data_IF_332601908452
#
_entry.id   IF_332601908452
#
_cell.length_a   1.000
_cell.length_b   1.000
_cell.length_c   1.000
_cell.angle_alpha   90.00
_cell.angle_beta   90.00
_cell.angle_gamma   90.00
#
_symmetry.space_group_name_H-M   'P 1'
#
loop_
_entity.id
_entity.type
_entity.pdbx_description
1 polymer ?
#
# COMPACT_ATOMS: atom_id res chain seq x y z
N UNK A 1 1.50 -7.64 15.04
CA UNK A 1 2.19 -6.05 14.88
C UNK A 1 0.80 -5.70 14.13
N UNK A 2 0.20 -4.15 15.15
CA UNK A 2 -0.56 -3.53 14.55
C UNK A 2 -0.45 -3.00 13.84
N UNK A 3 -0.81 -2.51 11.93
CA UNK A 3 -0.43 -1.44 11.59
C UNK A 3 -1.05 -0.08 11.73
N UNK A 4 -0.10 1.19 11.52
CA UNK A 4 -0.51 2.68 11.79
C UNK A 4 -1.10 3.18 11.18
N UNK A 5 -2.47 3.10 10.89
CA UNK A 5 -3.39 3.59 10.04
C UNK A 5 -3.27 5.22 10.38
N UNK A 6 -3.73 5.54 11.60
CA UNK A 6 -4.00 7.19 11.38
C UNK A 6 -2.52 7.58 10.57
N UNK A 7 -1.46 7.37 11.45
CA UNK A 7 -0.01 7.82 10.87
C UNK A 7 0.15 8.28 9.30
N UNK A 8 -0.28 6.57 8.84
CA UNK A 8 0.07 6.32 7.39
C UNK A 8 -1.17 7.38 6.53
N UNK A 9 -2.13 7.38 6.84
CA UNK A 9 -3.52 8.43 6.22
C UNK A 9 -2.51 10.01 6.89
N UNK A 10 -2.20 10.41 7.96
CA UNK A 10 -2.36 11.56 7.97
C UNK A 10 -0.81 12.28 6.81
N UNK A 11 0.29 10.89 7.12
CA UNK A 11 1.40 11.46 6.33
C UNK A 11 1.19 11.37 4.89
N UNK A 12 0.06 10.58 4.17
CA UNK A 12 -0.11 10.97 3.01
C UNK A 12 -1.23 11.41 1.75
N UNK A 13 -2.15 12.31 3.40
CA UNK A 13 -3.12 13.03 2.83
C UNK A 13 -3.04 14.07 1.67
N UNK A 14 -1.64 14.52 1.23
CA UNK A 14 -1.56 15.37 -0.09
C UNK A 14 -0.85 14.83 -1.23
N UNK A 15 -0.67 13.60 -0.80
CA UNK A 15 -0.23 12.62 -2.31
C UNK A 15 -1.50 12.58 -3.71
N UNK A 16 -1.24 12.66 -4.80
CA UNK A 16 -1.90 12.75 -5.50
C UNK A 16 -1.63 11.08 -6.14
N UNK A 17 -0.61 10.18 -5.93
CA UNK A 17 -0.19 9.00 -6.07
C UNK A 17 0.86 8.17 -4.85
N UNK A 18 0.27 6.99 -5.13
CA UNK A 18 1.34 6.17 -4.50
C UNK A 18 1.50 4.82 -4.71
N UNK A 19 2.94 4.22 -4.45
CA UNK A 19 2.98 3.08 -5.17
C UNK A 19 3.40 2.31 -3.77
N UNK A 20 3.06 0.92 -3.70
CA UNK A 20 3.56 0.03 -2.82
C UNK A 20 3.84 -1.00 -3.21
N UNK A 21 5.11 -0.97 -3.31
CA UNK A 21 6.20 -2.59 -3.25
C UNK A 21 6.33 -3.25 -2.07
N UNK A 22 5.57 -4.57 -2.84
CA UNK A 22 5.45 -5.81 -2.09
C UNK A 22 7.01 -6.57 -2.44
N UNK A 23 7.00 -7.41 -1.19
CA UNK A 23 7.91 -9.08 -1.75
C UNK A 23 7.06 -9.81 -1.86
N UNK A 24 5.79 -10.21 -2.45
CA UNK A 24 4.85 -10.73 -1.91
C UNK A 24 4.05 -11.01 -3.25
N UNK A 25 3.57 -12.13 -4.57
CA UNK A 25 3.07 -12.26 -5.14
C UNK A 25 1.95 -13.07 -5.22
N UNK A 26 0.76 -12.67 -4.04
CA UNK A 26 -0.24 -13.50 -3.75
C UNK A 26 -1.31 -13.44 -4.86
N UNK A 27 -0.84 -14.79 -5.79
CA UNK A 27 -1.81 -14.74 -7.48
C UNK A 27 -2.89 -14.78 -7.84
N UNK A 28 -2.46 -13.09 -8.21
CA UNK A 28 -3.33 -11.93 -9.25
C UNK A 28 -3.95 -11.34 -7.87
N UNK A 29 -4.16 -10.84 -6.65
CA UNK A 29 -4.55 -10.40 -5.77
C UNK A 29 -3.49 -9.44 -5.99
N UNK A 30 -3.58 -8.36 -5.32
CA UNK A 30 -2.86 -6.73 -5.03
C UNK A 30 -2.37 -6.75 -3.28
N UNK A 31 -0.86 -7.02 -3.46
CA UNK A 31 0.16 -6.97 -2.18
C UNK A 31 -0.20 -6.99 -1.08
N UNK A 32 -0.26 -7.19 0.40
CA UNK A 32 -0.39 -6.78 1.86
C UNK A 32 -0.42 -5.83 1.76
N UNK A 33 0.80 -4.94 1.58
CA UNK A 33 1.14 -3.21 1.87
C UNK A 33 0.10 -2.64 1.29
N UNK A 34 0.10 -2.86 0.02
CA UNK A 34 -0.99 -2.19 -1.10
C UNK A 34 -2.41 -2.75 0.07
N UNK A 35 -2.91 -3.69 0.49
CA UNK A 35 -3.95 -3.30 0.88
C UNK A 35 -4.16 -2.63 2.37
N UNK A 36 -3.22 -2.30 3.39
CA UNK A 36 -2.81 -2.31 4.41
C UNK A 36 -3.34 0.16 4.30
N UNK A 37 -2.36 0.13 2.95
CA UNK A 37 -2.35 1.79 2.64
C UNK A 37 -3.59 2.53 2.49
N UNK A 38 -4.25 1.18 1.61
CA UNK A 38 -5.50 1.93 0.67
C UNK A 38 -6.56 1.51 1.65
N UNK A 39 -6.28 1.19 2.75
CA UNK A 39 -7.75 0.78 3.59
C UNK A 39 -7.55 1.91 4.41
N UNK A 40 -6.43 2.33 4.86
CA UNK A 40 -6.16 3.80 5.80
C UNK A 40 -6.21 4.94 4.79
N UNK A 41 -6.34 4.89 3.69
CA UNK A 41 -6.39 6.29 2.92
C UNK A 41 -7.88 6.34 3.30
N UNK A 42 -8.45 5.32 2.74
CA UNK A 42 -10.03 4.90 2.56
C UNK A 42 -10.73 5.27 3.78
N UNK A 43 -10.50 4.94 4.94
CA UNK A 43 -11.30 5.30 6.09
C UNK A 43 -10.78 6.59 6.20
N UNK A 44 -9.95 7.40 5.82
CA UNK A 44 -10.24 8.68 6.47
C UNK A 44 -10.57 9.52 5.07
N UNK A 45 -11.42 8.92 4.24
CA UNK A 45 -11.70 9.58 3.05
C UNK A 45 -11.39 10.43 2.04
N UNK A 46 -9.67 9.91 2.17
CA UNK A 46 -8.65 10.14 1.07
C UNK A 46 -8.82 8.77 0.15
N UNK A 47 -8.66 9.88 -1.42
CA UNK A 47 -8.42 9.29 -2.63
C UNK A 47 -7.57 9.76 -3.10
N UNK A 48 -6.08 8.51 -2.83
CA UNK A 48 -5.03 8.97 -4.00
C UNK A 48 -4.67 7.55 -4.91
N UNK A 49 -4.50 8.20 -6.30
CA UNK A 49 -3.92 6.66 -6.80
C UNK A 49 -2.90 5.62 -6.48
N UNK A 50 -3.75 4.74 -5.98
CA UNK A 50 -2.79 3.85 -5.67
C UNK A 50 -1.86 2.69 -6.38
N UNK A 51 -1.11 2.24 -6.64
CA UNK A 51 -0.50 0.94 -7.62
C UNK A 51 0.26 -0.39 -6.85
N UNK A 52 0.31 -1.21 -7.52
CA UNK A 52 0.74 -2.63 -6.91
C UNK A 52 2.12 -2.88 -7.52
N UNK A 53 3.63 -3.02 -6.84
CA UNK A 53 4.73 -3.32 -7.69
C UNK A 53 5.04 -4.34 -6.69
N UNK A 54 5.04 -5.58 -7.31
CA UNK A 54 5.45 -7.16 -6.49
C UNK A 54 7.53 -7.06 -7.28
N UNK A 55 8.12 -7.04 -6.65
CA UNK A 55 9.70 -6.90 -6.78
C UNK A 55 9.99 -7.84 -5.51
N UNK A 56 11.31 -8.53 -5.38
CA UNK A 56 12.09 -9.26 -4.84
C UNK A 56 11.54 -10.82 -4.77
N UNK A 57 11.16 -11.24 -5.67
CA UNK A 57 10.85 -12.48 -5.75
C UNK A 57 11.82 -13.43 -6.07
N UNK A 58 12.09 -14.06 -4.88
CA UNK A 58 13.19 -15.61 -4.84
C UNK A 58 14.67 -14.95 -4.80
N UNK A 59 14.58 -13.91 -4.12
CA UNK A 59 15.72 -13.20 -4.18
C UNK A 59 16.27 -12.43 -5.07
N UNK A 60 15.40 -12.04 -6.37
CA UNK A 60 15.66 -11.53 -7.50
C UNK A 60 15.70 -9.68 -6.89
N UNK A 61 17.01 -9.20 -6.99
CA UNK A 61 16.46 -7.60 -7.10
C UNK A 61 15.93 -6.86 -8.05
#
# INVERSE_FOLDING_TARGET
RPFPYNQVAEKLKDVKAVAALDRSAPMGAMGALYNEVSGALAAKGQSAIMTNYIYGLGESD
#
